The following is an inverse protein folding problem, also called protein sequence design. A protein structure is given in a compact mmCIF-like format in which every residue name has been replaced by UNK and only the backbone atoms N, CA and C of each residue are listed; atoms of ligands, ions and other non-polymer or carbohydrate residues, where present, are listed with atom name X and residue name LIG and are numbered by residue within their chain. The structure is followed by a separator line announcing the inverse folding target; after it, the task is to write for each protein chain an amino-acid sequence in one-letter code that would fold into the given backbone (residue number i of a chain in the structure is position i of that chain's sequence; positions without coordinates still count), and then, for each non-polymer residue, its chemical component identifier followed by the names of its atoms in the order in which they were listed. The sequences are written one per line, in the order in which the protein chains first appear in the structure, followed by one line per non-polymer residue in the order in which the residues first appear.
data_IF_124711429828
#
_entry.id   IF_124711429828
#
_cell.length_a   1.000
_cell.length_b   1.000
_cell.length_c   1.000
_cell.angle_alpha   90.00
_cell.angle_beta   90.00
_cell.angle_gamma   90.00
#
_symmetry.space_group_name_H-M   'P 1'
#
loop_
_entity.id
_entity.type
_entity.pdbx_description
1 polymer ?
#
# COMPACT_ATOMS: atom_id res chain seq x y z
N UNK A 1 -39.53 -5.45 47.23
CA UNK A 1 -39.64 -4.25 47.58
C UNK A 1 -38.39 -3.76 48.10
N UNK A 2 -38.19 -2.26 47.47
CA UNK A 2 -36.92 -1.76 46.99
C UNK A 2 -36.36 -1.21 48.40
N UNK A 3 -35.05 -1.36 47.98
CA UNK A 3 -33.96 -0.66 49.11
C UNK A 3 -33.01 0.31 48.10
N UNK A 4 -33.33 1.25 47.72
CA UNK A 4 -32.28 1.70 47.26
C UNK A 4 -30.88 2.41 47.97
N UNK A 5 -30.05 1.80 47.88
CA UNK A 5 -28.59 2.89 48.46
C UNK A 5 -27.97 3.16 46.94
N UNK A 6 -27.45 4.45 46.98
CA UNK A 6 -26.67 5.01 46.27
C UNK A 6 -25.41 5.24 46.91
N UNK A 7 -24.39 4.77 46.10
CA UNK A 7 -23.12 4.50 46.30
C UNK A 7 -22.48 5.64 44.86
N UNK A 8 -21.89 6.51 45.82
CA UNK A 8 -21.17 6.95 44.52
C UNK A 8 -19.63 7.08 44.25
N UNK A 9 -18.93 6.58 43.47
CA UNK A 9 -17.42 6.25 43.66
C UNK A 9 -16.67 8.06 43.16
N UNK A 10 -15.65 9.07 44.26
CA UNK A 10 -15.05 9.76 44.25
C UNK A 10 -14.03 9.25 43.07
N UNK A 11 -13.93 10.70 42.08
CA UNK A 11 -12.61 11.24 41.01
C UNK A 11 -11.41 11.37 41.85
N UNK A 12 -9.93 10.70 41.97
CA UNK A 12 -9.02 10.89 41.86
C UNK A 12 -8.20 12.21 42.04
N UNK A 13 -6.89 12.59 42.74
CA UNK A 13 -7.07 14.19 42.42
C UNK A 13 -6.03 14.79 41.86
N UNK A 14 -6.16 15.72 41.15
CA UNK A 14 -5.78 16.63 39.99
C UNK A 14 -4.11 17.15 40.86
N UNK A 15 -2.88 16.59 40.22
CA UNK A 15 -1.92 17.21 40.77
C UNK A 15 -1.69 18.26 39.85
N UNK A 16 -1.38 19.56 40.96
CA UNK A 16 -1.03 20.54 39.91
C UNK A 16 0.42 20.51 39.10
N UNK A 17 1.50 21.14 38.48
CA UNK A 17 2.31 20.90 37.89
C UNK A 17 3.36 22.35 38.43
N UNK A 18 4.46 22.45 38.59
CA UNK A 18 5.57 22.85 39.60
C UNK A 18 6.31 23.99 38.49
N UNK A 19 5.59 25.28 38.42
CA UNK A 19 6.52 25.96 37.81
C UNK A 19 7.98 25.96 37.92
N UNK A 20 8.68 26.31 37.09
CA UNK A 20 9.94 27.10 36.63
C UNK A 20 10.30 27.85 35.44
N UNK A 21 9.89 29.43 35.24
CA UNK A 21 10.39 29.85 34.55
C UNK A 21 11.93 30.07 34.50
N UNK A 22 12.12 30.13 33.31
CA UNK A 22 13.83 30.96 32.55
C UNK A 22 13.77 30.83 31.22
N UNK A 23 13.39 32.41 30.47
CA UNK A 23 13.47 33.17 29.61
C UNK A 23 15.03 33.35 29.55
N UNK A 24 15.83 32.83 28.36
CA UNK A 24 16.81 32.92 28.05
C UNK A 24 17.01 32.85 26.27
N UNK A 25 16.93 34.00 25.55
CA UNK A 25 17.21 34.57 24.20
C UNK A 25 18.20 34.10 23.63
N UNK A 26 17.76 33.79 22.28
CA UNK A 26 18.74 33.26 21.08
C UNK A 26 20.31 34.34 21.12
N UNK A 27 20.92 33.72 20.49
CA UNK A 27 22.11 34.63 19.02
C UNK A 27 21.74 34.12 17.94
N UNK A 28 21.65 34.47 16.97
CA UNK A 28 21.22 34.28 15.27
C UNK A 28 23.01 34.59 15.35
N UNK A 29 23.41 33.59 14.54
CA UNK A 29 24.51 34.01 13.35
C UNK A 29 23.94 32.71 12.43
N UNK A 30 24.08 33.27 11.19
CA UNK A 30 24.75 32.59 9.82
C UNK A 30 25.51 32.20 9.40
N UNK A 31 25.94 30.70 8.89
CA UNK A 31 27.14 30.17 7.96
C UNK A 31 27.07 28.91 7.40
N UNK A 32 26.60 29.66 5.70
CA UNK A 32 26.82 28.57 4.75
C UNK A 32 27.44 27.50 4.83
N UNK A 33 27.57 26.39 3.83
CA UNK A 33 28.04 24.68 4.08
C UNK A 33 29.56 25.26 3.33
N UNK A 34 30.37 24.95 4.14
CA UNK A 34 31.48 24.25 2.99
C UNK A 34 31.66 23.32 3.45
N UNK A 35 32.55 22.02 2.39
CA UNK A 35 32.89 20.39 2.09
C UNK A 35 33.74 19.77 3.30
N UNK A 36 34.03 18.51 3.06
CA UNK A 36 34.83 17.67 3.96
C UNK A 36 34.47 16.91 5.39
N UNK A 37 35.29 15.71 5.70
CA UNK A 37 35.58 14.85 4.50
C UNK A 37 35.20 13.22 5.96
N UNK A 38 34.60 12.15 5.22
CA UNK A 38 34.64 11.41 6.24
C UNK A 38 35.94 10.97 6.54
N UNK A 39 36.18 10.31 7.77
CA UNK A 39 37.30 9.71 8.84
C UNK A 39 36.94 8.15 9.03
N UNK A 40 37.14 7.41 8.59
CA UNK A 40 36.63 5.96 8.71
C UNK A 40 37.73 5.42 9.97
N UNK A 41 36.80 5.18 10.94
CA UNK A 41 37.33 4.15 12.34
C UNK A 41 37.48 2.93 11.82
N UNK A 42 38.31 2.08 11.82
CA UNK A 42 38.69 0.89 12.10
C UNK A 42 38.78 -0.18 13.11
N UNK A 43 37.90 -0.46 13.64
CA UNK A 43 38.29 -1.62 14.80
C UNK A 43 38.81 -2.76 14.17
N UNK A 44 39.75 -3.12 14.77
CA UNK A 44 41.47 -4.18 14.82
C UNK A 44 40.61 -5.57 15.27
N UNK A 45 40.59 -6.34 14.96
CA UNK A 45 40.17 -7.79 15.31
C UNK A 45 42.08 -8.76 14.93
N UNK A 46 42.37 -9.94 15.63
CA UNK A 46 42.92 -10.30 15.85
C UNK A 46 43.28 -11.09 14.36
N UNK A 47 45.02 -11.50 13.91
CA UNK A 47 45.38 -12.35 13.31
C UNK A 47 44.74 -13.83 13.11
N UNK A 48 44.56 -14.33 12.56
CA UNK A 48 44.37 -16.18 11.47
C UNK A 48 44.98 -16.08 10.32
N UNK A 49 46.21 -16.87 10.35
CA UNK A 49 47.56 -16.67 9.43
C UNK A 49 46.46 -17.81 8.45
N UNK A 50 45.99 -17.40 6.99
CA UNK A 50 45.58 -18.46 5.94
C UNK A 50 46.50 -18.16 4.92
N UNK A 51 47.46 -19.25 4.88
CA UNK A 51 48.15 -19.66 3.68
C UNK A 51 47.29 -19.57 1.98
N UNK A 52 48.33 -18.63 1.80
CA UNK A 52 47.66 -17.90 0.02
C UNK A 52 47.20 -19.57 -0.80
N UNK A 53 45.77 -18.89 -1.77
CA UNK A 53 45.29 -19.21 -2.55
C UNK A 53 44.57 -18.03 -3.34
N UNK A 54 45.47 -17.33 -3.84
CA UNK A 54 44.63 -16.50 -5.26
C UNK A 54 45.03 -17.57 -6.60
N UNK A 55 43.84 -17.55 -7.26
CA UNK A 55 43.09 -16.89 -7.77
C UNK A 55 41.91 -17.53 -8.40
N UNK A 56 40.72 -17.26 -7.44
CA UNK A 56 39.30 -18.23 -8.20
C UNK A 56 37.94 -17.18 -8.06
N UNK A 57 38.34 -16.48 -7.33
CA UNK A 57 36.70 -15.53 -6.50
C UNK A 57 36.42 -14.79 -7.06
N UNK A 58 37.38 -13.77 -7.96
CA UNK A 58 37.21 -12.17 -8.22
C UNK A 58 35.95 -12.94 -9.48
N UNK A 59 36.46 -13.76 -10.20
CA UNK A 59 35.79 -14.33 -11.88
C UNK A 59 34.46 -14.39 -11.46
N UNK A 60 34.32 -15.42 -10.07
CA UNK A 60 32.70 -15.80 -9.85
C UNK A 60 32.08 -14.67 -9.51
N UNK A 61 32.70 -13.85 -9.05
CA UNK A 61 31.84 -12.28 -8.23
C UNK A 61 31.60 -11.15 -8.88
N UNK A 62 32.28 -11.50 -10.58
CA UNK A 62 31.88 -10.53 -11.40
C UNK A 62 30.85 -10.95 -11.96
N UNK A 63 31.14 -12.06 -12.74
CA UNK A 63 30.13 -12.96 -13.55
C UNK A 63 28.79 -13.01 -12.49
N UNK A 64 29.02 -13.28 -11.23
CA UNK A 64 27.06 -13.10 -10.66
C UNK A 64 26.79 -11.77 -10.33
N UNK A 65 27.48 -10.96 -10.34
CA UNK A 65 27.24 -9.05 -10.09
C UNK A 65 26.45 -9.11 -12.04
N UNK A 66 27.32 -9.57 -12.63
CA UNK A 66 26.88 -9.15 -14.39
C UNK A 66 25.85 -9.98 -14.75
N UNK A 67 25.29 -11.22 -13.74
CA UNK A 67 24.14 -11.83 -13.99
C UNK A 67 22.64 -11.15 -13.34
N UNK A 68 23.28 -10.77 -12.28
CA UNK A 68 22.26 -10.13 -11.30
C UNK A 68 21.76 -8.71 -11.51
N UNK A 69 22.64 -8.24 -12.34
CA UNK A 69 22.51 -6.46 -13.12
C UNK A 69 21.65 -7.09 -14.17
N UNK A 70 21.74 -7.89 -15.32
CA UNK A 70 21.28 -8.33 -16.28
C UNK A 70 19.32 -8.61 -15.73
N UNK A 71 19.19 -9.54 -14.76
CA UNK A 71 18.19 -10.32 -14.26
C UNK A 71 17.27 -8.52 -13.90
N UNK A 72 18.28 -7.47 -13.35
CA UNK A 72 17.22 -6.89 -12.33
C UNK A 72 16.43 -5.69 -14.42
N UNK A 73 17.36 -5.76 -15.24
CA UNK A 73 17.27 -5.48 -16.47
C UNK A 73 15.99 -5.23 -16.47
N UNK A 74 15.91 -6.72 -17.00
CA UNK A 74 15.14 -7.15 -17.74
C UNK A 74 13.77 -7.27 -16.74
N UNK A 75 13.90 -7.86 -15.33
CA UNK A 75 12.39 -7.21 -14.70
C UNK A 75 11.93 -5.88 -14.56
N UNK A 76 12.85 -4.68 -14.73
CA UNK A 76 12.56 -3.50 -15.02
C UNK A 76 11.62 -3.32 -16.05
N UNK A 77 12.07 -4.44 -17.36
CA UNK A 77 11.69 -4.22 -18.55
C UNK A 77 10.26 -4.52 -18.32
N UNK A 78 10.01 -6.01 -17.83
CA UNK A 78 8.91 -6.35 -17.75
C UNK A 78 7.72 -5.42 -17.35
N UNK A 79 8.56 -4.79 -15.94
CA UNK A 79 7.62 -4.16 -14.89
C UNK A 79 7.04 -2.78 -15.79
N UNK A 80 8.02 -1.91 -16.48
CA UNK A 80 7.92 -1.18 -17.43
C UNK A 80 6.49 -1.44 -18.71
N UNK A 81 7.00 -2.62 -19.19
CA UNK A 81 5.95 -3.20 -20.42
C UNK A 81 4.33 -3.39 -19.47
N UNK A 82 4.64 -4.19 -18.23
CA UNK A 82 2.73 -4.01 -18.11
C UNK A 82 2.25 -3.23 -17.44
N UNK A 83 2.48 -2.06 -17.74
CA UNK A 83 2.08 -0.59 -17.00
C UNK A 83 1.78 0.08 -18.22
N UNK A 84 2.87 -0.07 -19.53
CA UNK A 84 2.49 0.33 -20.94
C UNK A 84 1.19 0.72 -21.29
N UNK A 85 0.42 1.86 -21.97
CA UNK A 85 -0.71 1.92 -21.92
C UNK A 85 -1.69 3.18 -21.56
N UNK A 86 -2.73 3.61 -22.40
CA UNK A 86 -4.11 4.13 -21.51
C UNK A 86 -4.89 3.03 -20.90
N UNK A 87 -4.60 3.86 -19.61
CA UNK A 87 -5.52 3.18 -18.63
C UNK A 87 -6.98 4.03 -18.38
N UNK A 88 -8.27 3.66 -18.97
CA UNK A 88 -9.52 4.35 -18.00
C UNK A 88 -9.81 3.87 -16.96
N UNK A 89 -10.05 4.50 -16.13
CA UNK A 89 -10.12 4.27 -14.08
C UNK A 89 -11.19 5.20 -13.33
N UNK A 90 -11.72 4.44 -12.78
CA UNK A 90 -11.91 5.32 -11.62
C UNK A 90 -11.14 5.25 -10.23
N UNK A 91 -11.20 6.40 -9.79
CA UNK A 91 -10.86 6.93 -8.11
C UNK A 91 -11.89 6.50 -6.91
N UNK A 92 -11.56 5.63 -5.72
CA UNK A 92 -12.17 5.55 -5.10
C UNK A 92 -11.74 5.86 -3.54
N UNK A 93 -12.04 6.94 -2.81
CA UNK A 93 -11.56 6.98 -1.59
C UNK A 93 -12.69 6.27 -0.33
N UNK A 94 -12.06 5.92 0.71
CA UNK A 94 -12.77 4.92 1.50
C UNK A 94 -12.07 5.78 2.77
N UNK A 95 -13.27 5.90 3.85
CA UNK A 95 -12.45 6.22 5.02
C UNK A 95 -11.85 4.73 5.80
N UNK A 96 -11.39 4.71 6.56
CA UNK A 96 -10.53 3.31 7.64
C UNK A 96 -11.65 2.40 7.97
N UNK A 97 -12.78 2.47 7.41
CA UNK A 97 -13.93 1.72 8.02
C UNK A 97 -14.77 1.54 6.50
N UNK A 98 -14.37 1.64 5.78
CA UNK A 98 -14.94 1.31 4.44
C UNK A 98 -16.23 1.66 3.94
N UNK A 99 -16.54 2.82 3.94
CA UNK A 99 -17.62 4.11 3.64
C UNK A 99 -16.61 4.30 2.35
N UNK A 100 -16.86 4.41 1.73
CA UNK A 100 -17.23 5.22 0.12
C UNK A 100 -17.19 6.77 0.58
N UNK A 101 -16.37 7.71 0.65
CA UNK A 101 -16.36 9.38 0.26
C UNK A 101 -16.61 9.71 -0.98
N UNK A 102 -15.43 9.69 -1.97
CA UNK A 102 -15.52 10.28 -3.17
C UNK A 102 -15.11 9.21 -4.42
N UNK A 103 -16.02 9.25 -5.29
CA UNK A 103 -15.39 8.76 -6.45
C UNK A 103 -15.28 10.03 -7.75
N UNK A 104 -13.68 9.79 -8.67
CA UNK A 104 -13.63 10.18 -9.49
C UNK A 104 -13.10 10.03 -10.98
N UNK A 105 -13.55 10.19 -11.45
CA UNK A 105 -13.06 9.44 -12.89
C UNK A 105 -11.57 9.85 -13.15
N UNK A 106 -11.10 9.04 -13.97
CA UNK A 106 -9.72 8.90 -14.49
C UNK A 106 -8.77 8.38 -15.43
N UNK A 107 -7.75 9.20 -15.98
CA UNK A 107 -7.39 8.54 -17.23
C UNK A 107 -5.77 8.26 -16.81
N UNK A 108 -5.27 7.70 -17.34
CA UNK A 108 -3.66 7.41 -16.74
C UNK A 108 -2.58 6.59 -18.00
N UNK A 109 -2.16 7.89 -18.84
CA UNK A 109 -1.25 7.37 -19.84
C UNK A 109 0.10 7.43 -19.54
N UNK A 110 0.62 6.21 -19.98
CA UNK A 110 1.80 5.40 -19.47
C UNK A 110 2.82 4.97 -20.76
N UNK A 111 3.96 5.41 -20.19
CA UNK A 111 4.70 5.93 -21.87
C UNK A 111 6.07 4.83 -21.37
N UNK A 112 6.97 4.57 -22.20
CA UNK A 112 8.44 4.17 -21.72
C UNK A 112 9.61 4.97 -22.59
N UNK A 113 10.53 5.71 -22.11
CA UNK A 113 11.67 6.39 -22.80
C UNK A 113 13.00 5.64 -21.84
N UNK A 114 14.04 5.33 -23.06
CA UNK A 114 15.49 4.79 -22.85
C UNK A 114 15.24 3.15 -23.35
N UNK A 115 15.91 2.92 -23.00
CA UNK A 115 16.63 0.96 -23.40
C UNK A 115 17.48 1.23 -21.98
N UNK A 116 17.28 -0.45 -21.88
CA UNK A 116 17.90 -1.55 -21.11
C UNK A 116 18.45 -0.72 -19.84
N UNK A 117 19.84 -0.20 -19.44
CA UNK A 117 19.22 0.23 -17.52
C UNK A 117 19.22 1.53 -17.69
N UNK A 118 18.67 2.35 -18.44
CA UNK A 118 17.94 3.67 -18.68
C UNK A 118 16.54 3.86 -19.08
N UNK A 119 15.60 2.40 -19.05
CA UNK A 119 14.50 2.49 -19.17
C UNK A 119 14.00 3.00 -18.31
N UNK A 120 12.97 3.95 -18.18
CA UNK A 120 11.72 4.87 -17.58
C UNK A 120 10.47 4.14 -17.98
N UNK A 121 9.90 4.21 -17.27
CA UNK A 121 8.51 5.02 -17.05
C UNK A 121 8.06 6.13 -17.21
N UNK A 122 7.40 6.79 -17.67
CA UNK A 122 6.61 8.09 -17.98
C UNK A 122 5.13 8.17 -17.77
N UNK A 123 4.02 8.14 -16.61
CA UNK A 123 3.22 8.33 -16.39
C UNK A 123 2.11 9.75 -15.96
N UNK A 124 1.53 10.03 -17.29
CA UNK A 124 0.59 11.21 -16.55
C UNK A 124 -1.16 10.66 -16.19
N UNK A 125 -1.00 11.08 -15.01
CA UNK A 125 -2.42 11.12 -14.58
C UNK A 125 -3.83 12.12 -15.28
N UNK A 126 -4.69 12.13 -15.88
CA UNK A 126 -5.67 12.93 -16.10
C UNK A 126 -7.20 13.04 -15.38
N UNK A 127 -7.39 13.57 -14.40
CA UNK A 127 -8.51 13.85 -13.38
C UNK A 127 -9.62 14.78 -14.02
N UNK A 128 -10.82 13.68 -13.72
CA UNK A 128 -12.29 14.48 -14.64
C UNK A 128 -12.30 15.76 -13.05
N UNK A 129 -12.03 16.63 -13.78
CA UNK A 129 -12.86 17.77 -12.63
C UNK A 129 -14.03 18.09 -12.02
N UNK A 130 -14.54 18.54 -11.05
CA UNK A 130 -16.08 18.64 -10.80
C UNK A 130 -16.44 20.20 -11.17
N UNK A 131 -17.75 19.87 -12.38
CA UNK A 131 -18.30 21.19 -12.75
C UNK A 131 -18.58 22.39 -11.73
N UNK A 132 -18.19 22.96 -11.92
CA UNK A 132 -18.31 24.60 -11.23
C UNK A 132 -20.11 24.70 -10.63
N UNK A 133 -20.43 25.08 -9.47
CA UNK A 133 -21.94 25.10 -9.34
C UNK A 133 -22.12 26.60 -9.95
N UNK A 134 -21.57 27.11 -10.52
CA UNK A 134 -21.58 28.56 -11.11
C UNK A 134 -21.48 28.63 -12.38
N UNK A 135 -21.84 27.55 -13.20
CA UNK A 135 -21.89 28.00 -14.56
C UNK A 135 -23.61 28.06 -14.66
N UNK A 136 -23.49 29.57 -15.36
CA UNK A 136 -24.87 29.77 -15.81
C UNK A 136 -25.11 29.05 -17.45
N UNK A 137 -26.28 28.71 -17.27
CA UNK A 137 -26.95 27.29 -18.32
C UNK A 137 -26.81 28.93 -19.60
N UNK A 138 -26.08 28.34 -20.57
CA UNK A 138 -26.46 28.88 -21.90
C UNK A 138 -25.74 28.90 -22.70
N UNK A 139 -25.16 27.86 -23.51
CA UNK A 139 -24.09 28.22 -24.76
C UNK A 139 -22.91 27.96 -24.53
N UNK A 140 -22.24 26.42 -24.12
CA UNK A 140 -21.53 25.67 -25.37
C UNK A 140 -20.91 24.57 -24.81
N UNK A 141 -20.63 23.42 -25.47
CA UNK A 141 -20.26 22.27 -25.32
C UNK A 141 -19.98 21.95 -24.12
N UNK A 142 -20.48 20.32 -23.11
CA UNK A 142 -20.35 19.95 -22.26
C UNK A 142 -18.78 19.19 -22.34
N UNK A 143 -18.00 19.84 -22.88
CA UNK A 143 -16.73 19.22 -22.94
C UNK A 143 -16.25 19.08 -21.32
N UNK A 144 -15.86 17.59 -21.30
CA UNK A 144 -15.46 17.63 -19.78
C UNK A 144 -13.84 18.03 -19.68
N UNK A 145 -13.74 19.12 -18.05
CA UNK A 145 -12.02 19.62 -17.96
C UNK A 145 -11.16 18.46 -17.44
N UNK A 146 -10.15 18.35 -17.88
CA UNK A 146 -9.29 17.21 -17.24
C UNK A 146 -8.02 17.86 -16.87
N UNK A 147 -7.75 17.57 -14.92
CA UNK A 147 -6.77 18.13 -14.85
C UNK A 147 -5.54 17.26 -15.13
N UNK A 148 -4.35 17.89 -15.78
CA UNK A 148 -3.13 17.20 -15.76
C UNK A 148 -2.15 16.90 -14.69
N UNK A 149 -1.76 15.27 -13.90
CA UNK A 149 -0.73 15.73 -12.95
C UNK A 149 0.47 14.54 -13.60
N UNK A 150 1.48 14.95 -13.80
CA UNK A 150 2.72 14.22 -14.17
C UNK A 150 3.70 13.45 -13.05
N UNK A 151 3.21 11.79 -12.69
CA UNK A 151 3.62 11.23 -11.83
C UNK A 151 4.82 11.12 -12.23
N UNK A 152 6.01 11.36 -11.02
CA UNK A 152 7.40 10.90 -10.55
C UNK A 152 7.32 9.94 -11.85
N UNK A 153 8.45 9.74 -12.46
CA UNK A 153 9.39 9.32 -13.38
C UNK A 153 9.89 8.11 -12.41
N UNK A 154 9.70 6.72 -13.00
CA UNK A 154 9.77 5.01 -12.73
C UNK A 154 11.23 4.70 -13.37
N UNK A 155 12.39 4.68 -12.98
CA UNK A 155 12.99 3.97 -13.39
C UNK A 155 14.44 3.05 -12.66
N UNK A 156 15.15 2.45 -13.10
CA UNK A 156 16.03 1.85 -11.98
C UNK A 156 16.63 1.98 -10.74
N UNK A 157 16.93 3.11 -10.52
CA UNK A 157 17.14 3.72 -9.57
C UNK A 157 16.04 4.02 -8.26
N UNK A 158 15.08 4.55 -8.90
CA UNK A 158 13.80 4.77 -7.73
C UNK A 158 13.10 3.35 -7.61
N UNK A 159 12.76 2.58 -8.69
CA UNK A 159 12.30 1.51 -8.50
C UNK A 159 12.47 0.46 -7.33
N UNK A 160 14.34 0.67 -7.00
CA UNK A 160 15.23 -0.34 -5.48
C UNK A 160 15.50 0.98 -4.41
N UNK A 161 15.37 2.31 -4.69
CA UNK A 161 15.98 3.42 -3.66
C UNK A 161 14.73 3.41 -2.78
N UNK A 162 13.24 4.18 -4.16
CA UNK A 162 12.71 5.19 -3.28
C UNK A 162 11.54 4.07 -3.00
N UNK A 163 11.05 3.43 -4.28
CA UNK A 163 9.46 2.49 -4.39
C UNK A 163 9.77 1.58 -3.85
N UNK A 164 11.40 0.78 -3.00
CA UNK A 164 11.96 -1.00 -2.59
C UNK A 164 10.48 -1.71 -3.25
N UNK A 165 10.46 -1.53 -4.77
CA UNK A 165 9.60 -2.15 -5.31
C UNK A 165 9.01 -3.89 -5.13
N UNK A 166 8.17 -4.78 -5.04
CA UNK A 166 7.59 -6.28 -4.78
C UNK A 166 7.53 -6.70 -6.05
N UNK A 167 8.08 -6.83 -6.82
CA UNK A 167 7.31 -7.23 -9.02
C UNK A 167 7.15 -8.89 -8.56
N UNK A 168 6.16 -9.18 -9.80
CA UNK A 168 5.66 -10.84 -10.07
C UNK A 168 5.58 -10.83 -11.65
N UNK A 169 6.33 -11.12 -12.24
CA UNK A 169 6.25 -11.28 -13.80
C UNK A 169 5.34 -12.04 -14.62
N UNK A 170 5.35 -13.28 -13.83
CA UNK A 170 4.27 -13.85 -14.23
C UNK A 170 2.96 -13.81 -13.86
N UNK A 171 2.88 -13.62 -12.18
CA UNK A 171 1.78 -13.59 -11.61
C UNK A 171 0.84 -12.07 -11.81
N UNK A 172 1.93 -10.74 -12.33
CA UNK A 172 1.10 -9.88 -12.70
C UNK A 172 0.52 -9.06 -11.70
N UNK A 173 1.81 -9.05 -10.59
CA UNK A 173 1.08 -8.30 -9.24
C UNK A 173 2.48 -7.42 -9.21
N UNK A 174 2.26 -6.09 -8.62
CA UNK A 174 3.64 -5.79 -7.97
C UNK A 174 3.29 -4.72 -6.52
N UNK A 175 4.07 -4.18 -5.47
CA UNK A 175 3.91 -3.24 -4.49
C UNK A 175 4.62 -2.40 -4.82
N UNK A 176 4.31 -0.96 -4.72
CA UNK A 176 5.01 0.31 -4.49
C UNK A 176 5.06 1.18 -3.30
N UNK A 177 6.32 1.72 -2.48
CA UNK A 177 6.18 2.42 -1.94
C UNK A 177 6.26 4.06 -2.30
N UNK A 178 5.42 4.95 -2.27
CA UNK A 178 5.49 6.44 -2.07
C UNK A 178 5.99 7.12 -1.03
N UNK A 179 6.43 8.78 -0.82
CA UNK A 179 7.20 9.06 -0.18
C UNK A 179 6.30 10.07 0.56
N UNK A 180 5.41 10.63 -0.34
CA UNK A 180 4.17 11.45 -0.14
C UNK A 180 3.02 10.86 -0.64
N UNK A 181 1.73 11.30 -0.01
CA UNK A 181 0.59 11.35 -0.84
C UNK A 181 0.43 12.47 -1.97
N UNK A 182 1.00 13.15 -2.26
CA UNK A 182 0.42 14.22 -2.77
C UNK A 182 -0.37 14.32 -4.59
N UNK A 183 0.17 13.14 -5.01
CA UNK A 183 -0.36 12.59 -6.24
C UNK A 183 -1.62 12.76 -5.91
N UNK A 184 -1.83 11.33 -4.79
CA UNK A 184 -3.44 11.30 -4.25
C UNK A 184 -4.02 12.38 -3.87
N UNK A 185 -3.60 13.24 -2.95
CA UNK A 185 -4.12 15.03 -2.70
C UNK A 185 -4.22 15.74 -3.97
N UNK A 186 -3.90 15.48 -5.10
CA UNK A 186 -4.59 16.33 -6.02
C UNK A 186 -5.50 15.39 -6.70
N UNK A 187 -5.40 14.01 -6.64
CA UNK A 187 -6.60 13.32 -7.27
C UNK A 187 -8.27 14.17 -6.97
N UNK A 188 -7.73 14.40 -5.31
CA UNK A 188 -8.97 14.77 -4.52
C UNK A 188 -9.41 16.27 -4.92
N UNK A 189 -8.27 17.15 -4.61
CA UNK A 189 -8.42 18.53 -5.14
C UNK A 189 -9.27 18.83 -6.45
N UNK A 190 -8.60 18.14 -7.22
CA UNK A 190 -9.29 18.41 -8.74
C UNK A 190 -10.05 17.74 -9.01
N UNK A 191 -10.55 16.45 -8.02
CA UNK A 191 -11.66 15.68 -8.66
C UNK A 191 -12.77 15.91 -8.04
N UNK A 192 -12.61 16.52 -6.66
CA UNK A 192 -13.92 17.10 -6.01
C UNK A 192 -13.94 17.94 -6.10
N UNK A 193 -13.14 19.29 -5.64
CA UNK A 193 -13.18 21.00 -5.45
C UNK A 193 -12.88 21.32 -6.81
N UNK A 194 -12.37 20.96 -7.96
CA UNK A 194 -12.22 21.68 -9.02
C UNK A 194 -12.21 22.96 -8.93
N UNK A 195 -12.22 23.86 -10.23
CA UNK A 195 -12.61 25.26 -9.81
C UNK A 195 -12.49 26.12 -8.52
N UNK A 196 -13.52 25.48 -7.76
CA UNK A 196 -14.08 25.90 -6.10
C UNK A 196 -12.50 25.80 -5.16
N UNK A 197 -11.45 25.04 -5.71
CA UNK A 197 -10.00 25.21 -4.55
C UNK A 197 -9.38 26.02 -4.12
N UNK A 198 -9.85 26.55 -3.07
CA UNK A 198 -9.34 27.85 -2.22
C UNK A 198 -7.61 27.55 -1.81
N UNK A 199 -7.77 26.51 -2.33
CA UNK A 199 -6.19 26.32 -1.71
C UNK A 199 -5.62 25.97 -0.14
N UNK A 200 -6.74 25.67 0.30
CA UNK A 200 -7.11 25.62 1.89
C UNK A 200 -6.54 24.07 2.40
N UNK A 201 -5.91 24.12 3.75
CA UNK A 201 -5.18 23.04 4.47
C UNK A 201 -6.21 21.86 4.42
N UNK A 202 -7.61 22.42 4.81
CA UNK A 202 -8.29 21.30 5.00
C UNK A 202 -9.76 21.89 4.94
N UNK A 203 -9.94 21.71 3.75
CA UNK A 203 -11.39 21.85 3.09
C UNK A 203 -12.68 21.88 3.40
N UNK A 204 -13.56 22.58 3.69
CA UNK A 204 -15.06 21.57 4.20
C UNK A 204 -15.19 20.49 3.37
N UNK A 205 -15.79 19.77 4.21
CA UNK A 205 -16.19 17.70 3.59
C UNK A 205 -15.42 17.21 2.99
N UNK A 206 -13.94 17.48 2.93
CA UNK A 206 -13.28 16.50 1.56
C UNK A 206 -11.86 16.40 2.75
N UNK A 207 -11.72 15.10 2.82
CA UNK A 207 -10.98 14.49 3.90
C UNK A 207 -9.70 14.56 3.05
N UNK A 208 -8.72 15.12 2.91
CA UNK A 208 -7.21 15.04 1.98
C UNK A 208 -6.14 14.28 3.42
N UNK A 209 -5.41 13.45 2.52
CA UNK A 209 -4.08 12.83 3.28
C UNK A 209 -3.29 13.74 3.85
N UNK A 210 -2.59 13.02 5.11
CA UNK A 210 -1.72 14.10 5.72
C UNK A 210 -0.43 14.35 5.30
N UNK A 211 -0.14 15.39 5.17
CA UNK A 211 1.10 16.03 4.16
C UNK A 211 2.23 15.40 4.70
N UNK A 212 2.65 14.61 5.86
CA UNK A 212 3.47 13.58 5.93
C UNK A 212 3.33 12.39 7.01
N UNK A 213 2.75 11.44 5.85
CA UNK A 213 2.12 10.42 6.28
C UNK A 213 2.79 9.43 6.57
N UNK A 214 3.29 8.32 7.41
CA UNK A 214 4.50 7.28 8.08
C UNK A 214 4.36 6.73 6.93
N UNK A 215 3.37 6.00 6.51
CA UNK A 215 3.18 5.01 5.26
C UNK A 215 2.46 5.81 4.33
N UNK A 216 2.71 5.07 2.48
CA UNK A 216 1.60 5.01 2.07
C UNK A 216 2.21 4.35 0.58
N UNK A 217 1.15 2.87 0.81
CA UNK A 217 2.28 1.94 0.37
C UNK A 217 0.78 1.55 -0.94
N UNK A 218 1.31 1.35 -2.36
CA UNK A 218 0.83 0.77 -3.43
C UNK A 218 0.50 -0.61 -3.29
N UNK A 219 -0.57 -2.10 -3.50
CA UNK A 219 -0.85 -3.01 -4.31
C UNK A 219 -0.98 -3.13 -5.08
N UNK A 220 -0.88 -3.63 -6.43
CA UNK A 220 -1.32 -3.96 -7.35
C UNK A 220 -2.13 -4.85 -8.15
N UNK A 221 -2.86 -5.20 -8.37
CA UNK A 221 -3.12 -6.77 -8.69
C UNK A 221 -3.95 -6.81 -10.39
N UNK A 222 -3.40 -7.43 -11.34
CA UNK A 222 -3.63 -7.41 -12.05
C UNK A 222 -4.96 -8.45 -12.45
N UNK A 223 -6.16 -8.63 -13.47
CA UNK A 223 -7.19 -9.05 -13.69
C UNK A 223 -6.45 -10.96 -14.29
N UNK A 224 -6.83 -11.69 -14.09
CA UNK A 224 -6.37 -13.48 -14.73
C UNK A 224 -7.16 -12.93 -16.23
N UNK A 225 -8.67 -12.25 -16.09
CA UNK A 225 -9.62 -12.54 -16.93
C UNK A 225 -9.62 -11.38 -17.78
N UNK A 226 -9.69 -10.17 -17.58
CA UNK A 226 -9.72 -9.30 -18.16
C UNK A 226 -8.20 -8.06 -18.41
N UNK A 227 -7.91 -7.50 -19.02
CA UNK A 227 -6.95 -6.32 -19.08
C UNK A 227 -7.00 -5.05 -18.29
N UNK A 228 -7.14 -5.37 -17.06
CA UNK A 228 -7.46 -4.58 -15.98
C UNK A 228 -7.02 -5.11 -15.07
N UNK A 229 -6.80 -3.68 -14.26
CA UNK A 229 -6.03 -3.88 -12.67
C UNK A 229 -6.43 -3.24 -11.21
N UNK A 230 -6.77 -3.33 -10.48
CA UNK A 230 -6.74 -3.13 -9.12
C UNK A 230 -5.48 -2.07 -8.50
N UNK A 231 -5.36 -0.85 -8.18
CA UNK A 231 -4.08 -0.11 -7.57
C UNK A 231 -5.24 0.05 -6.38
N UNK A 232 -4.58 -0.57 -4.80
CA UNK A 232 -4.70 0.09 -3.77
C UNK A 232 -3.88 0.22 -2.96
N UNK A 233 -4.11 1.80 -2.05
CA UNK A 233 -3.15 2.54 -1.56
C UNK A 233 -3.78 2.37 -0.12
N UNK A 234 -2.87 1.93 0.76
CA UNK A 234 -2.48 2.59 2.32
C UNK A 234 -2.07 3.71 2.68
N UNK A 235 -3.10 4.57 3.23
CA UNK A 235 -2.39 5.61 3.96
C UNK A 235 -2.53 5.54 5.24
N UNK A 236 -1.55 6.04 6.00
CA UNK A 236 -1.44 6.04 7.39
C UNK A 236 -0.75 7.60 7.97
N UNK A 237 -1.67 7.87 9.02
CA UNK A 237 -1.11 9.55 9.72
C UNK A 237 0.08 8.88 10.23
N UNK A 238 0.85 10.46 10.77
CA UNK A 238 1.85 10.52 11.18
C UNK A 238 2.12 9.36 12.16
N UNK A 239 1.15 8.70 12.91
CA UNK A 239 1.32 8.36 14.15
C UNK A 239 1.32 6.63 13.96
N UNK A 240 1.30 6.31 12.59
CA UNK A 240 0.81 4.91 11.83
C UNK A 240 -0.63 4.39 12.08
N UNK A 241 -1.75 5.03 12.03
CA UNK A 241 -2.62 4.46 12.03
C UNK A 241 -3.49 4.97 10.78
N UNK A 242 -4.38 4.13 10.00
CA UNK A 242 -4.91 3.98 9.36
C UNK A 242 -5.92 5.36 8.74
N UNK A 243 -5.24 6.30 8.15
CA UNK A 243 -6.64 7.58 8.12
C UNK A 243 -7.90 7.17 6.48
N UNK A 244 -6.99 6.67 5.45
CA UNK A 244 -7.92 6.58 4.66
C UNK A 244 -7.43 5.19 3.64
N UNK A 245 -8.14 4.34 3.05
CA UNK A 245 -7.40 3.78 1.67
C UNK A 245 -8.62 3.90 0.27
N UNK A 246 -7.58 3.84 -0.45
CA UNK A 246 -8.10 4.45 -1.90
C UNK A 246 -7.58 2.91 -3.12
N UNK A 247 -8.22 3.11 -3.90
CA UNK A 247 -8.71 1.76 -5.24
C UNK A 247 -8.51 3.20 -6.14
N UNK A 248 -7.65 2.94 -7.13
CA UNK A 248 -8.08 3.01 -8.70
C UNK A 248 -8.13 1.81 -9.42
N UNK A 249 -9.90 1.58 -9.97
CA UNK A 249 -9.93 0.57 -10.64
C UNK A 249 -9.64 0.80 -12.22
N UNK A 250 -9.01 0.49 -12.71
CA UNK A 250 -8.55 0.85 -13.92
C UNK A 250 -8.46 -0.58 -15.12
N UNK A 251 -8.66 0.28 -16.78
CA UNK A 251 -8.79 -0.70 -17.38
C UNK A 251 -8.43 -0.29 -18.74
N UNK A 252 -7.37 -0.94 -19.33
CA UNK A 252 -6.46 -1.07 -20.40
C UNK A 252 -7.31 -0.91 -21.82
N UNK A 253 -7.26 0.84 -22.74
CA UNK A 253 -7.62 0.44 -24.02
C UNK A 253 -7.88 1.90 -24.57
N UNK A 254 -8.37 1.96 -25.80
CA UNK A 254 -8.70 3.34 -26.22
C UNK A 254 -10.43 3.42 -26.24
N UNK A 255 -11.21 2.07 -25.92
CA UNK A 255 -12.69 1.94 -26.88
C UNK A 255 -13.58 2.17 -25.60
N UNK A 256 -12.89 2.37 -23.81
CA UNK A 256 -14.09 2.28 -22.83
C UNK A 256 -14.47 3.59 -22.76
N UNK A 257 -16.05 3.66 -23.43
CA UNK A 257 -16.82 4.80 -23.39
C UNK A 257 -17.13 4.90 -21.56
N UNK A 258 -17.34 4.16 -20.68
CA UNK A 258 -17.87 4.41 -19.42
C UNK A 258 -16.51 4.00 -18.53
N UNK A 259 -15.96 4.61 -17.60
CA UNK A 259 -14.94 4.36 -16.49
C UNK A 259 -15.60 2.92 -15.66
N UNK A 260 -14.78 1.80 -15.43
CA UNK A 260 -14.91 0.83 -14.41
C UNK A 260 -15.55 1.26 -13.15
N UNK A 261 -16.53 0.75 -12.78
CA UNK A 261 -17.22 0.94 -11.59
C UNK A 261 -17.17 -0.04 -10.61
N UNK A 262 -17.25 0.26 -9.36
CA UNK A 262 -17.74 -0.29 -8.55
C UNK A 262 -19.53 -0.94 -8.50
N UNK A 263 -19.97 -2.21 -8.50
CA UNK A 263 -21.46 -2.14 -8.45
C UNK A 263 -21.98 -2.09 -6.89
N UNK A 264 -22.36 -1.10 -6.58
CA UNK A 264 -23.02 -0.37 -5.65
C UNK A 264 -24.36 -1.10 -5.52
N UNK A 265 -25.02 -2.58 -6.45
CA UNK A 265 -26.00 -2.72 -6.44
C UNK A 265 -25.83 -4.17 -5.33
N UNK A 266 -25.18 -4.11 -4.72
CA UNK A 266 -24.83 -5.17 -3.28
C UNK A 266 -24.71 -4.41 -2.28
N UNK A 267 -24.65 -2.95 -1.77
CA UNK A 267 -24.97 -1.79 -0.35
C UNK A 267 -25.36 -3.08 0.41
N UNK A 268 -26.28 -3.88 0.35
CA UNK A 268 -27.11 -4.58 1.45
C UNK A 268 -27.03 -5.82 1.60
N UNK A 269 -26.02 -6.45 0.80
CA UNK A 269 -24.92 -7.54 0.94
C UNK A 269 -23.81 -7.31 2.13
N UNK A 270 -23.86 -8.55 3.19
CA UNK A 270 -22.87 -8.05 3.99
C UNK A 270 -20.90 -9.03 3.01
N UNK A 271 -20.67 -7.76 3.10
CA UNK A 271 -18.84 -7.81 2.47
C UNK A 271 -18.21 -8.66 3.06
N UNK A 272 -18.76 -9.27 3.92
CA UNK A 272 -17.78 -10.74 4.59
C UNK A 272 -17.87 -11.78 3.81
N UNK A 273 -19.02 -12.10 3.02
CA UNK A 273 -19.92 -13.17 2.85
C UNK A 273 -19.10 -14.28 1.58
N UNK A 274 -18.72 -13.05 0.70
CA UNK A 274 -18.00 -14.06 -0.45
C UNK A 274 -16.40 -14.12 0.00
N UNK A 275 -15.94 -13.95 1.32
CA UNK A 275 -14.49 -14.57 1.92
C UNK A 275 -14.47 -15.72 2.91
N UNK A 276 -16.07 -15.53 3.38
CA UNK A 276 -16.10 -16.68 4.17
C UNK A 276 -15.53 -18.23 3.61
N UNK A 277 -15.48 -19.09 4.25
CA UNK A 277 -15.36 -20.60 4.32
C UNK A 277 -13.72 -20.90 3.74
N UNK A 278 -13.31 -21.56 3.29
CA UNK A 278 -11.66 -22.76 2.79
C UNK A 278 -11.09 -22.23 1.68
N UNK A 279 -10.63 -21.58 1.96
CA UNK A 279 -9.61 -21.42 0.50
C UNK A 279 -8.22 -22.07 0.55
N UNK A 280 -8.01 -22.61 -0.48
CA UNK A 280 -6.16 -23.52 -1.24
C UNK A 280 -6.11 -22.53 -1.94
N UNK A 281 -4.54 -22.59 -1.78
CA UNK A 281 -3.55 -22.12 -3.16
C UNK A 281 -2.07 -22.08 -3.09
N UNK A 282 -1.79 -21.27 -3.63
CA UNK A 282 -0.02 -21.02 -3.73
C UNK A 282 0.25 -19.59 -3.49
N UNK A 283 1.55 -20.05 -2.59
CA UNK A 283 2.19 -18.37 -2.49
C UNK A 283 3.59 -18.15 -3.38
N UNK A 284 4.19 -17.46 -3.46
CA UNK A 284 5.47 -17.07 -3.92
C UNK A 284 6.09 -15.71 -2.85
N UNK A 285 7.19 -15.45 -2.13
CA UNK A 285 7.33 -14.46 -1.52
C UNK A 285 8.84 -14.04 -2.22
N UNK A 286 8.63 -12.87 -2.42
CA UNK A 286 9.86 -12.20 -3.21
C UNK A 286 10.04 -11.22 -2.15
N UNK A 287 11.66 -10.58 -2.15
CA UNK A 287 12.79 -9.78 -1.64
C UNK A 287 12.13 -8.38 -2.06
N UNK A 288 11.84 -7.23 -1.59
CA UNK A 288 11.80 -5.76 -1.92
C UNK A 288 13.44 -5.68 -2.26
N UNK A 289 12.85 -4.97 -3.84
CA UNK A 289 14.03 -4.47 -4.66
C UNK A 289 13.78 -4.90 -6.11
N UNK A 290 14.58 -4.33 -6.98
CA UNK A 290 14.08 -4.81 -8.86
C UNK A 290 14.87 -6.05 -9.12
N UNK A 291 15.62 -6.74 -8.28
CA UNK A 291 16.02 -7.82 -8.49
C UNK A 291 15.44 -8.74 -8.02
N UNK A 292 14.19 -8.63 -6.94
CA UNK A 292 12.82 -9.44 -6.28
C UNK A 292 13.37 -11.05 -6.49
N UNK A 293 14.56 -11.27 -5.12
CA UNK A 293 14.96 -12.66 -5.87
C UNK A 293 13.58 -13.51 -4.61
N UNK A 294 13.19 -14.35 -5.29
CA UNK A 294 12.34 -15.61 -4.68
C UNK A 294 12.89 -16.20 -3.28
N UNK A 295 12.02 -15.69 -2.14
CA UNK A 295 12.85 -16.49 -1.05
C UNK A 295 12.16 -17.60 -0.54
N UNK A 296 10.28 -18.08 -1.11
CA UNK A 296 9.86 -18.74 -0.31
C UNK A 296 8.78 -19.03 -1.14
N UNK A 297 8.30 -20.26 -1.53
CA UNK A 297 7.25 -20.71 -2.33
C UNK A 297 6.26 -21.87 -0.94
N UNK A 298 4.99 -21.73 -0.91
CA UNK A 298 4.57 -22.11 -0.52
C UNK A 298 3.08 -22.75 -1.02
N UNK A 299 2.58 -24.20 -0.23
CA UNK A 299 1.48 -24.10 -0.83
C UNK A 299 0.49 -23.44 0.94
N UNK A 300 -0.84 -23.18 0.84
CA UNK A 300 -1.44 -22.48 1.61
C UNK A 300 -2.63 -22.95 1.39
N UNK A 301 -3.65 -23.01 2.85
CA UNK A 301 -4.91 -23.17 3.51
C UNK A 301 -5.23 -22.20 4.00
N UNK A 302 -6.46 -21.11 3.83
CA UNK A 302 -7.13 -20.21 4.31
C UNK A 302 -8.56 -20.69 5.10
N UNK A 303 -8.65 -20.57 6.20
CA UNK A 303 -10.16 -20.44 6.57
C UNK A 303 -10.48 -19.57 7.03
N UNK A 304 -11.51 -18.85 6.75
CA UNK A 304 -12.43 -17.96 7.51
C UNK A 304 -14.07 -18.67 8.04
N UNK A 305 -14.05 -18.03 9.05
CA UNK A 305 -15.23 -18.83 9.80
C UNK A 305 -15.61 -16.96 10.67
N UNK A 306 -17.32 -17.03 10.58
CA UNK A 306 -18.28 -15.51 11.24
C UNK A 306 -19.26 -16.83 12.16
N UNK A 307 -19.10 -16.23 13.30
CA UNK A 307 -20.19 -16.61 13.75
C UNK A 307 -21.72 -16.12 13.96
N UNK A 308 -22.91 -16.23 14.47
CA UNK A 308 -24.20 -15.56 14.77
C UNK A 308 -23.70 -14.31 15.49
N UNK A 309 -22.75 -13.74 16.06
CA UNK A 309 -22.78 -12.74 16.91
C UNK A 309 -21.55 -11.86 16.52
N UNK A 310 -20.94 -11.71 14.48
CA UNK A 310 -19.93 -11.43 14.25
C UNK A 310 -18.27 -12.11 15.13
N UNK A 311 -18.48 -12.99 15.88
CA UNK A 311 -16.81 -13.28 16.20
C UNK A 311 -17.00 -14.24 15.08
N UNK A 312 -14.88 -13.75 14.28
CA UNK A 312 -14.54 -14.13 13.07
C UNK A 312 -13.22 -14.76 14.34
N UNK A 313 -13.09 -16.51 13.31
CA UNK A 313 -12.23 -17.49 13.56
C UNK A 313 -11.56 -17.39 11.96
N UNK A 314 -9.94 -16.66 11.86
CA UNK A 314 -9.55 -16.90 10.62
C UNK A 314 -8.04 -18.10 10.88
N UNK A 315 -8.00 -18.65 9.78
CA UNK A 315 -7.03 -19.68 10.19
C UNK A 315 -5.82 -19.61 8.78
N UNK A 316 -4.81 -19.38 8.78
CA UNK A 316 -3.72 -19.42 8.11
C UNK A 316 -2.32 -20.59 8.35
N UNK A 317 -2.74 -21.67 7.00
CA UNK A 317 -1.87 -22.48 7.19
C UNK A 317 -0.41 -22.03 5.94
N UNK A 318 0.86 -22.07 5.95
CA UNK A 318 1.34 -22.04 4.66
C UNK A 318 2.72 -23.36 5.04
N UNK A 319 2.62 -24.45 4.12
CA UNK A 319 3.56 -25.69 4.04
C UNK A 319 4.68 -24.88 2.84
N UNK A 320 5.60 -24.87 3.17
CA UNK A 320 7.06 -24.72 2.18
C UNK A 320 6.73 -25.73 1.21
N UNK A 321 7.67 -25.26 0.15
CA UNK A 321 7.21 -25.98 -1.50
C UNK A 321 8.31 -27.35 -1.25
N UNK A 322 9.09 -27.17 0.12
CA UNK A 322 10.42 -28.78 -0.05
C UNK A 322 9.17 -29.66 1.35
N UNK A 323 8.35 -29.01 1.66
CA UNK A 323 7.01 -30.13 2.76
C UNK A 323 7.70 -29.79 4.32
N UNK A 324 9.33 -29.51 4.12
CA UNK A 324 10.30 -29.06 5.67
C UNK A 324 9.62 -28.26 6.73
N UNK A 325 9.04 -27.17 6.43
CA UNK A 325 8.17 -26.64 7.13
C UNK A 325 6.86 -25.84 7.09
N UNK A 326 6.15 -26.21 8.16
CA UNK A 326 4.56 -25.77 8.00
C UNK A 326 4.52 -24.88 9.11
N UNK A 327 3.63 -23.54 9.13
CA UNK A 327 3.37 -22.92 9.71
C UNK A 327 1.80 -22.66 9.72
N UNK A 328 1.08 -22.74 10.81
CA UNK A 328 -0.21 -22.37 10.79
C UNK A 328 -0.50 -21.06 12.14
N UNK A 329 -1.35 -19.84 11.33
CA UNK A 329 -1.52 -19.08 12.36
C UNK A 329 -2.95 -18.87 12.31
N UNK A 330 -3.34 -19.00 13.94
CA UNK A 330 -4.92 -18.86 14.19
C UNK A 330 -4.99 -17.41 14.75
N UNK A 331 -6.19 -16.88 14.33
CA UNK A 331 -6.61 -15.76 14.82
C UNK A 331 -7.79 -15.28 15.07
N UNK A 332 -8.46 -14.82 16.44
CA UNK A 332 -9.64 -14.59 16.65
C UNK A 332 -10.06 -12.55 16.28
N UNK A 333 -10.77 -12.66 16.42
CA UNK A 333 -11.38 -10.95 15.85
C UNK A 333 -13.02 -10.98 15.95
N UNK A 334 -13.70 -9.58 15.96
CA UNK A 334 -14.93 -9.01 15.91
C UNK A 334 -15.17 -8.70 15.24
N UNK A 335 -16.52 -8.90 13.84
CA UNK A 335 -17.33 -7.48 13.02
C UNK A 335 -17.73 -6.68 13.39
N UNK A 336 -17.71 -5.61 13.08
CA UNK A 336 -18.04 -4.18 13.24
C UNK A 336 -18.42 -3.54 11.94
N UNK A 337 -19.39 -4.07 11.40
CA UNK A 337 -20.03 -3.12 10.26
C UNK A 337 -19.04 -3.66 9.40
N UNK A 338 -18.46 -2.81 8.46
CA UNK A 338 -17.65 -3.47 7.32
C UNK A 338 -15.62 -3.66 7.86
N UNK A 339 -15.53 -3.22 8.88
CA UNK A 339 -14.27 -3.59 9.54
C UNK A 339 -14.36 -4.91 10.65
N UNK A 340 -13.17 -6.02 10.36
CA UNK A 340 -12.81 -6.70 11.57
C UNK A 340 -11.81 -6.49 12.29
N UNK A 341 -11.70 -6.42 13.50
CA UNK A 341 -11.03 -6.06 14.34
C UNK A 341 -10.50 -7.27 15.32
N UNK A 342 -9.33 -7.99 14.97
CA UNK A 342 -8.63 -9.38 15.49
C UNK A 342 -8.12 -8.89 16.54
N UNK A 343 -7.95 -9.94 17.96
CA UNK A 343 -7.46 -9.57 19.03
C UNK A 343 -5.67 -9.18 18.76
N UNK A 344 -5.41 -9.21 17.95
CA UNK A 344 -3.26 -9.16 17.76
C UNK A 344 -3.45 -7.63 17.13
N UNK A 345 -4.20 -7.13 17.29
CA UNK A 345 -4.23 -5.39 16.93
C UNK A 345 -3.94 -5.31 15.72
N UNK A 346 -4.30 -6.52 14.83
CA UNK A 346 -4.74 -6.18 13.18
C UNK A 346 -6.05 -5.97 12.82
N UNK A 347 -6.27 -5.10 11.51
CA UNK A 347 -7.73 -4.90 11.40
C UNK A 347 -7.61 -5.41 9.89
N UNK A 348 -8.84 -5.73 8.81
CA UNK A 348 -9.10 -5.84 7.80
C UNK A 348 -10.37 -4.84 7.59
N UNK A 349 -10.44 -4.07 6.40
CA UNK A 349 -11.53 -3.43 6.09
C UNK A 349 -12.71 -3.74 4.64
N UNK A 350 -13.60 -4.01 4.97
CA UNK A 350 -14.38 -4.81 3.72
C UNK A 350 -14.62 -3.94 2.67
N UNK A 351 -14.55 -3.53 1.39
CA UNK A 351 -14.45 -2.75 0.24
C UNK A 351 -15.30 -3.43 -0.38
N UNK A 352 -16.60 -2.82 -1.64
CA UNK A 352 -17.10 -2.83 -2.47
C UNK A 352 -16.26 -3.73 -3.60
N UNK A 353 -16.99 -4.90 -4.40
CA UNK A 353 -16.16 -5.48 -5.83
C UNK A 353 -15.25 -6.34 -5.24
N UNK A 354 -15.41 -7.02 -4.34
CA UNK A 354 -15.04 -8.19 -3.90
C UNK A 354 -13.43 -7.89 -3.05
N UNK A 355 -13.26 -6.67 -2.21
CA UNK A 355 -12.13 -6.22 -1.98
C UNK A 355 -11.80 -6.48 -0.27
N UNK A 356 -10.60 -6.50 0.12
CA UNK A 356 -10.49 -6.29 1.49
C UNK A 356 -9.05 -5.66 1.34
N UNK A 357 -8.85 -4.76 2.37
CA UNK A 357 -7.26 -3.89 3.04
C UNK A 357 -7.35 -4.42 3.86
N UNK A 358 -6.03 -5.17 4.76
CA UNK A 358 -5.83 -5.24 5.75
C UNK A 358 -4.64 -4.75 6.28
N UNK A 359 -4.15 -3.90 7.47
CA UNK A 359 -3.11 -3.47 7.98
C UNK A 359 -3.06 -3.69 9.52
N UNK A 360 -1.89 -3.40 10.13
CA UNK A 360 -1.85 -2.92 12.11
C UNK A 360 -3.13 -1.92 12.19
N UNK A 361 -3.42 -1.82 13.55
CA UNK A 361 -4.15 -0.87 14.33
C UNK A 361 -2.97 0.38 14.52
N UNK A 362 -1.76 -0.03 14.67
CA UNK A 362 -0.98 1.17 15.20
C UNK A 362 0.16 0.51 14.56
N UNK A 363 0.32 1.29 13.76
CA UNK A 363 2.02 0.68 13.55
C UNK A 363 3.29 1.17 14.36
N UNK A 364 2.85 2.99 14.76
CA UNK A 364 3.44 3.22 15.51
C UNK A 364 3.51 2.53 16.99
N UNK A 365 2.87 1.57 17.09
CA UNK A 365 3.07 0.33 18.01
C UNK A 365 3.82 -0.55 17.94
N UNK A 366 3.45 -1.30 16.68
CA UNK A 366 4.68 -2.27 15.79
C UNK A 366 6.26 -1.74 15.80
N UNK A 367 6.12 -0.65 15.53
CA UNK A 367 7.50 -0.11 15.28
C UNK A 367 8.33 0.23 17.05
N UNK A 368 7.83 0.60 17.85
CA UNK A 368 7.90 0.64 19.56
C UNK A 368 8.08 -0.70 20.09
N UNK A 369 7.90 -2.02 19.61
CA UNK A 369 7.93 -2.72 20.21
C UNK A 369 8.47 -3.94 19.40
N UNK A 370 9.33 -3.45 18.53
CA UNK A 370 10.40 -4.40 17.51
C UNK A 370 9.72 -4.82 16.84
N UNK A 371 8.63 -4.84 16.25
CA UNK A 371 7.53 -6.56 15.86
C UNK A 371 7.42 -5.70 14.23
N UNK A 372 7.82 -6.46 13.58
CA UNK A 372 7.16 -6.42 12.18
C UNK A 372 5.78 -6.56 11.83
N UNK A 373 5.58 -6.25 11.07
CA UNK A 373 4.25 -6.12 10.25
C UNK A 373 4.10 -6.27 9.31
N UNK A 374 2.54 -5.62 8.62
CA UNK A 374 2.51 -6.50 6.89
C UNK A 374 1.42 -5.40 6.51
N UNK A 375 0.84 -5.04 5.59
CA UNK A 375 -0.24 -4.51 4.72
C UNK A 375 -0.56 -5.71 3.65
N UNK A 376 -2.00 -5.69 3.66
CA UNK A 376 -2.97 -6.93 2.83
C UNK A 376 -3.68 -6.13 1.97
N UNK A 377 -4.03 -6.37 0.94
CA UNK A 377 -4.54 -6.37 -0.43
C UNK A 377 -5.25 -7.46 -0.86
N UNK A 378 -6.60 -7.95 -1.01
CA UNK A 378 -7.27 -8.58 -1.61
C UNK A 378 -8.32 -8.79 -2.47
N UNK A 379 -8.43 -9.28 -3.64
CA UNK A 379 -9.28 -9.03 -4.37
C UNK A 379 -9.61 -10.65 -4.82
N UNK A 380 -11.43 -10.54 -4.82
CA UNK A 380 -11.75 -11.77 -5.55
C UNK A 380 -12.56 -11.37 -6.59
N UNK A 381 -11.89 -11.70 -7.88
CA UNK A 381 -12.24 -11.33 -9.12
C UNK A 381 -13.55 -12.00 -9.76
N UNK A 382 -13.69 -13.46 -9.34
CA UNK A 382 -14.86 -14.14 -9.76
C UNK A 382 -15.22 -15.06 -8.50
N UNK A 383 -16.51 -15.98 -8.45
CA UNK A 383 -16.99 -16.89 -7.38
C UNK A 383 -16.12 -18.03 -7.10
N UNK A 384 -15.33 -18.38 -6.28
CA UNK A 384 -14.42 -18.76 -5.62
C UNK A 384 -13.20 -18.61 -6.08
N UNK A 385 -12.44 -17.66 -6.71
CA UNK A 385 -10.92 -17.38 -6.82
C UNK A 385 -10.72 -15.71 -6.43
N UNK A 386 -9.65 -15.76 -5.64
CA UNK A 386 -9.00 -14.97 -5.46
C UNK A 386 -7.81 -14.61 -5.49
N UNK A 387 -6.90 -13.21 -5.69
CA UNK A 387 -5.55 -12.97 -5.43
C UNK A 387 -5.58 -11.81 -4.01
N UNK A 388 -4.00 -12.36 -3.17
CA UNK A 388 -3.79 -11.55 -2.29
C UNK A 388 -2.51 -11.27 -2.24
N UNK A 389 -1.85 -9.88 -2.26
CA UNK A 389 -0.41 -9.20 -2.01
C UNK A 389 -0.84 -8.67 -1.14
N UNK A 390 0.31 -9.46 0.29
CA UNK A 390 0.86 -9.27 1.19
C UNK A 390 2.46 -8.82 0.92
N UNK A 391 2.46 -7.01 1.96
CA UNK A 391 3.66 -6.04 1.94
C UNK A 391 4.35 -6.21 3.25
N UNK A 392 5.29 -6.80 3.52
CA UNK A 392 5.64 -7.15 4.76
C UNK A 392 7.10 -6.19 5.42
N UNK A 393 7.00 -5.33 6.34
CA UNK A 393 7.98 -4.64 6.61
C UNK A 393 8.52 -5.14 7.89
N UNK A 394 10.10 -5.03 8.23
CA UNK A 394 10.90 -4.68 9.30
C UNK A 394 10.25 -4.29 10.39
N UNK A 395 11.05 -4.17 11.49
CA UNK A 395 10.70 -3.41 12.83
C UNK A 395 10.98 -1.70 12.70
N UNK A 396 11.79 -1.25 11.32
CA UNK A 396 11.85 -0.35 11.53
C UNK A 396 10.84 0.28 10.17
N UNK A 397 9.84 -0.03 9.89
CA UNK A 397 8.98 -0.32 8.60
C UNK A 397 9.60 0.35 7.00
N UNK A 398 10.48 -0.46 7.43
CA UNK A 398 11.32 -0.96 5.64
C UNK A 398 10.79 -1.94 4.82
N UNK A 399 10.41 -1.82 3.98
CA UNK A 399 9.41 -3.09 3.22
C UNK A 399 10.95 -4.08 2.78
N UNK A 400 10.56 -5.40 3.28
CA UNK A 400 11.36 -6.39 3.03
C UNK A 400 10.90 -7.07 2.18
N UNK A 401 9.94 -7.64 2.04
CA UNK A 401 9.03 -8.62 0.93
C UNK A 401 8.22 -7.93 0.55
N UNK A 402 7.43 -8.92 -0.73
CA UNK A 402 6.08 -9.17 -0.71
C UNK A 402 5.55 -10.44 -1.18
N UNK A 403 4.32 -11.11 -0.97
CA UNK A 403 4.04 -12.30 -0.87
C UNK A 403 2.58 -12.04 -1.48
N UNK A 404 2.88 -12.68 -2.93
CA UNK A 404 1.12 -13.05 -3.67
C UNK A 404 1.14 -14.02 -3.27
N UNK A 405 -0.27 -14.68 -3.78
CA UNK A 405 -1.41 -15.69 -3.14
C UNK A 405 -2.06 -15.46 -3.96
N UNK A 406 -2.65 -16.93 -5.13
CA UNK A 406 -3.58 -17.27 -5.87
C UNK A 406 -4.52 -18.81 -4.85
N UNK A 407 -5.63 -17.89 -4.80
CA UNK A 407 -6.57 -19.36 -3.97
C UNK A 407 -7.39 -19.29 -4.74
N UNK A 408 -8.15 -20.76 -4.66
CA UNK A 408 -9.48 -21.28 -4.61
C UNK A 408 -10.40 -21.60 -3.66
N UNK A 409 -11.80 -21.26 -3.64
CA UNK A 409 -12.95 -21.71 -2.53
C UNK A 409 -13.04 -23.04 -3.30
N UNK A 410 -12.97 -24.31 -1.56
CA UNK A 410 -12.65 -25.40 -1.78
C UNK A 410 -14.62 -26.23 -1.82
#
# INVERSE_FOLDING_TARGET
MASTYYCSPSLPPISNPSNLNKIQLFPTKLYSPDSFSHSNFTLRSPRIQATNSSSSTTVQDEAQKLSDEAMSIDNLRRFVNLNLGKWNGSFFQFDAVGNLLHKVNTKLSASSYGEDELISLIQTLYIEQASSSTSVSGYDDDELEWAEYRIKETNMFTVDKYQQIGFFPNEKAFSLRYQTAGMLETVLRQGVLGEDDTGEDSPKNLKLPSRRPSIVCESCLYSLEKDMRVRAFHIMDPKGIVEMLLIFLEERGDGVLLPPSLDNNMENKDRIVPFLGKWKGHSITKRSGVYGSTMAEADTVTSLEMDDKGQIIQGITSTSAAGDVTTTVPWTGIKSDNLVTFAGGYQMTLLPGGMYMGCPCDVGKNVAESVSFHLEFCWLEGPGKRQRLVRTYDVEGLAVSTTYFYETRM
#
